data_IF_258857553480
#
_entry.id   IF_258857553480
#
_cell.length_a   1.000
_cell.length_b   1.000
_cell.length_c   1.000
_cell.angle_alpha   90.00
_cell.angle_beta   90.00
_cell.angle_gamma   90.00
#
_symmetry.space_group_name_H-M   'P 1'
#
loop_
_entity.id
_entity.type
_entity.pdbx_description
1 polymer ?
#
# COMPACT_ATOMS: atom_id res chain seq x y z
N UNK A 1 -6.58 8.31 2.30
CA UNK A 1 -5.32 8.85 1.52
C UNK A 1 -5.37 10.49 1.42
N UNK A 2 -4.15 10.96 2.53
CA UNK A 2 -3.83 12.32 2.85
C UNK A 2 -3.46 12.82 1.81
N UNK A 3 -2.39 12.60 1.19
CA UNK A 3 -1.51 13.64 0.28
C UNK A 3 -1.85 13.51 -1.53
N UNK A 4 -1.99 14.38 -2.13
CA UNK A 4 -2.31 14.70 -3.45
C UNK A 4 -1.75 13.37 -4.05
N UNK A 5 -0.15 13.01 -4.12
CA UNK A 5 0.75 12.58 -5.17
C UNK A 5 0.47 10.93 -4.57
N UNK A 6 -0.16 10.84 -3.26
CA UNK A 6 -0.73 9.29 -3.02
C UNK A 6 -1.79 9.14 -3.83
N UNK A 7 -3.32 9.74 -3.78
CA UNK A 7 -4.19 9.92 -4.63
C UNK A 7 -4.05 9.48 -5.99
N UNK A 8 -2.83 10.55 -6.43
CA UNK A 8 -2.83 10.52 -7.61
C UNK A 8 -1.52 9.14 -8.71
N UNK A 9 -1.01 8.46 -8.32
CA UNK A 9 -0.07 7.45 -8.15
C UNK A 9 -1.36 6.29 -8.00
N UNK A 10 -2.19 6.31 -6.90
CA UNK A 10 -3.01 5.50 -7.00
C UNK A 10 -4.04 4.96 -7.95
N UNK A 11 -4.94 5.79 -8.02
CA UNK A 11 -6.07 6.28 -9.27
C UNK A 11 -4.46 5.88 -10.91
N UNK A 12 -3.87 6.30 -10.85
CA UNK A 12 -3.00 5.64 -12.11
C UNK A 12 -2.97 4.59 -11.98
N UNK A 13 -2.10 3.96 -11.11
CA UNK A 13 -2.12 2.46 -10.98
C UNK A 13 -3.40 1.49 -11.57
N UNK A 14 -4.86 2.34 -10.86
CA UNK A 14 -5.82 1.48 -10.73
C UNK A 14 -7.16 1.82 -11.78
N UNK A 15 -6.37 2.65 -12.82
CA UNK A 15 -6.77 2.53 -14.03
C UNK A 15 -5.78 1.73 -15.13
N UNK A 16 -4.47 1.72 -15.01
CA UNK A 16 -3.86 0.59 -15.47
C UNK A 16 -4.40 -0.80 -15.25
N UNK A 17 -4.52 -1.50 -14.36
CA UNK A 17 -4.74 -2.54 -13.90
C UNK A 17 -6.27 -3.14 -14.52
N UNK A 18 -6.89 -1.64 -14.36
CA UNK A 18 -8.22 -2.43 -14.57
C UNK A 18 -8.94 -3.42 -13.97
N UNK A 19 -9.44 -4.35 -14.72
CA UNK A 19 -10.02 -5.57 -13.52
C UNK A 19 -9.04 -6.84 -13.36
N UNK A 20 -7.67 -6.37 -13.97
CA UNK A 20 -6.49 -7.88 -13.30
C UNK A 20 -6.22 -7.28 -11.99
N UNK A 21 -5.40 -8.24 -11.03
CA UNK A 21 -4.85 -7.86 -10.22
C UNK A 21 -3.44 -6.90 -9.97
N UNK A 22 -2.80 -6.48 -10.64
CA UNK A 22 -2.20 -5.69 -10.61
C UNK A 22 -1.50 -5.41 -12.64
N UNK A 23 -1.17 -4.04 -12.67
CA UNK A 23 -0.82 -3.82 -13.61
C UNK A 23 0.61 -4.50 -14.01
N UNK A 24 1.53 -4.80 -15.33
CA UNK A 24 2.28 -5.64 -15.51
C UNK A 24 3.31 -4.16 -15.38
N UNK A 25 4.59 -4.44 -15.10
CA UNK A 25 5.57 -3.32 -14.62
C UNK A 25 6.07 -2.30 -16.25
N UNK A 26 5.83 -2.72 -17.30
CA UNK A 26 6.20 -2.59 -18.85
C UNK A 26 4.89 -1.53 -19.06
N UNK A 27 3.88 -1.84 -18.75
CA UNK A 27 2.38 -0.70 -19.00
C UNK A 27 3.15 0.75 -18.16
N UNK A 28 3.77 0.96 -16.90
CA UNK A 28 4.16 1.96 -16.13
C UNK A 28 4.53 3.09 -17.56
N UNK A 29 4.25 3.86 -17.82
CA UNK A 29 4.89 4.92 -18.12
C UNK A 29 5.03 6.33 -17.37
N UNK A 30 5.95 6.66 -17.14
CA UNK A 30 6.78 7.45 -15.92
C UNK A 30 6.55 8.80 -16.73
N UNK A 31 6.24 9.21 -17.87
CA UNK A 31 5.71 10.58 -18.34
C UNK A 31 4.41 10.71 -18.22
N UNK A 32 3.21 9.95 -17.77
CA UNK A 32 2.06 10.01 -16.95
C UNK A 32 2.14 10.22 -15.24
N UNK A 33 3.22 9.75 -14.94
CA UNK A 33 3.37 10.04 -13.66
C UNK A 33 4.19 11.65 -13.15
N UNK A 34 5.01 12.06 -14.07
CA UNK A 34 5.54 13.61 -14.05
C UNK A 34 5.56 14.18 -12.66
N UNK A 35 4.22 14.52 -12.06
CA UNK A 35 3.53 15.08 -10.84
C UNK A 35 4.21 14.54 -9.66
N UNK A 36 4.09 13.37 -9.67
CA UNK A 36 4.36 12.67 -8.59
C UNK A 36 6.03 11.76 -8.44
N UNK A 37 6.50 11.97 -9.54
CA UNK A 37 8.07 11.19 -10.17
C UNK A 37 9.38 11.49 -8.76
N UNK A 38 8.63 12.58 -8.14
CA UNK A 38 9.81 13.41 -7.11
C UNK A 38 9.86 12.49 -6.01
N UNK A 39 8.84 11.87 -5.29
CA UNK A 39 8.87 11.27 -3.99
C UNK A 39 8.44 9.94 -4.53
N UNK A 40 8.58 9.69 -5.85
CA UNK A 40 7.79 7.95 -6.10
C UNK A 40 9.21 7.25 -6.08
N UNK A 41 9.40 5.73 -6.27
CA UNK A 41 10.40 4.50 -5.83
C UNK A 41 9.68 3.57 -6.38
N UNK A 42 10.44 2.34 -7.10
CA UNK A 42 10.31 1.08 -7.34
C UNK A 42 11.12 0.14 -5.94
N UNK A 43 10.65 -0.84 -5.80
CA UNK A 43 11.08 -1.58 -4.96
C UNK A 43 11.21 -3.02 -5.32
N UNK A 44 12.15 -3.76 -5.41
CA UNK A 44 12.18 -5.35 -5.73
C UNK A 44 11.53 -6.10 -4.58
N UNK A 45 10.78 -6.89 -4.61
CA UNK A 45 10.65 -7.77 -3.91
C UNK A 45 11.83 -9.03 -3.66
N UNK A 46 12.01 -8.56 -2.59
CA UNK A 46 13.74 -9.57 -2.11
C UNK A 46 12.93 -9.50 -0.69
N UNK A 47 12.69 -10.66 0.06
CA UNK A 47 12.69 -10.54 1.75
C UNK A 47 14.46 -10.16 2.42
N UNK A 48 15.28 -11.10 1.54
CA UNK A 48 16.75 -11.19 2.31
C UNK A 48 17.37 -9.99 2.19
N UNK A 49 16.97 -9.21 0.87
CA UNK A 49 17.83 -8.28 1.37
C UNK A 49 16.96 -6.62 1.32
N UNK A 50 16.04 -6.97 1.79
CA UNK A 50 15.39 -5.67 2.62
C UNK A 50 14.17 -5.28 1.51
N UNK A 51 14.29 -5.79 0.51
CA UNK A 51 13.44 -5.20 -0.64
C UNK A 51 14.03 -4.14 -1.08
N UNK A 52 15.20 -4.36 -1.69
CA UNK A 52 16.18 -3.10 -2.67
C UNK A 52 15.18 -2.23 -3.21
N UNK A 53 15.37 -0.64 -3.28
CA UNK A 53 14.94 0.24 -3.63
C UNK A 53 15.59 0.34 -4.87
N UNK A 54 15.00 0.58 -6.59
CA UNK A 54 16.00 0.64 -7.77
C UNK A 54 15.27 1.49 -8.28
N UNK A 55 14.68 1.95 -8.12
CA UNK A 55 14.56 4.04 -8.18
C UNK A 55 14.04 4.96 -7.50
N UNK A 56 14.25 5.72 -7.15
CA UNK A 56 13.74 6.60 -6.02
C UNK A 56 13.78 8.33 -6.50
N UNK A 57 13.29 9.19 -6.44
CA UNK A 57 12.70 10.27 -6.79
C UNK A 57 13.37 11.35 -6.46
N UNK A 58 13.49 12.46 -7.35
CA UNK A 58 14.77 13.40 -6.08
C UNK A 58 14.53 13.72 -5.15
N UNK A 59 12.88 14.20 -4.72
CA UNK A 59 12.72 14.95 -3.77
C UNK A 59 12.62 13.98 -2.39
N UNK A 60 12.66 12.64 -2.97
CA UNK A 60 12.77 11.03 -1.68
C UNK A 60 14.22 11.04 -1.26
N UNK A 61 14.72 11.51 -2.17
CA UNK A 61 16.47 11.15 -2.02
C UNK A 61 16.88 12.62 -1.34
N UNK A 62 16.46 13.73 -1.99
CA UNK A 62 16.78 15.08 -0.70
C UNK A 62 16.12 15.12 0.53
N UNK A 63 14.88 13.95 1.26
CA UNK A 63 14.42 14.08 2.29
C UNK A 63 15.41 13.24 3.58
N UNK A 64 16.34 11.99 2.64
CA UNK A 64 17.14 10.99 3.08
C UNK A 64 18.27 11.76 3.11
N UNK A 65 18.85 13.14 2.45
CA UNK A 65 19.81 13.28 2.35
C UNK A 65 20.94 12.52 1.58
N UNK A 66 20.43 11.75 0.84
CA UNK A 66 21.33 10.54 0.24
C UNK A 66 20.79 10.21 -1.20
N UNK A 67 21.25 9.31 -1.63
CA UNK A 67 20.82 8.35 -2.79
C UNK A 67 20.33 7.33 -2.24
N UNK A 68 18.92 7.07 -2.90
CA UNK A 68 18.40 5.60 -1.46
C UNK A 68 18.21 4.39 -3.14
N UNK A 69 18.91 4.56 -4.32
CA UNK A 69 19.31 3.69 -5.48
C UNK A 69 20.02 2.60 -4.71
N UNK A 70 19.54 1.06 -4.25
CA UNK A 70 19.99 -0.04 -3.92
C UNK A 70 20.43 0.06 -2.47
N UNK A 71 19.63 0.59 -1.47
CA UNK A 71 19.28 0.48 -0.44
C UNK A 71 18.16 -0.47 0.19
N UNK A 72 18.47 -0.93 1.47
CA UNK A 72 16.84 -1.51 1.56
C UNK A 72 15.93 -0.81 2.00
N UNK A 73 14.83 -1.25 1.49
CA UNK A 73 13.54 -0.04 2.08
C UNK A 73 13.40 -0.62 3.34
N UNK A 74 13.22 -1.64 3.87
CA UNK A 74 13.13 -2.13 5.64
C UNK A 74 14.21 -1.36 6.43
N UNK A 75 15.39 -1.20 6.03
CA UNK A 75 16.73 -0.16 6.12
C UNK A 75 16.30 1.28 6.93
N UNK A 76 15.10 1.73 5.92
CA UNK A 76 14.78 3.30 6.23
C UNK A 76 13.83 3.28 7.52
N UNK A 77 13.55 1.85 7.74
CA UNK A 77 12.69 2.24 9.06
C UNK A 77 13.52 2.22 10.15
N UNK A 78 12.87 2.75 11.45
CA UNK A 78 13.40 1.78 13.02
C UNK A 78 14.12 0.57 13.17
N UNK A 79 14.34 -0.20 13.57
CA UNK A 79 14.93 -1.12 13.81
C UNK A 79 13.45 -2.34 14.38
N UNK A 80 12.95 -1.63 15.03
CA UNK A 80 11.47 -2.43 15.86
C UNK A 80 10.51 -2.29 14.99
N UNK A 81 10.49 -1.75 13.67
CA UNK A 81 9.57 -1.74 12.66
C UNK A 81 9.98 -2.93 11.81
N UNK A 82 10.91 -3.39 11.55
CA UNK A 82 11.65 -3.94 10.54
C UNK A 82 10.85 -5.62 10.22
N UNK A 83 10.29 -5.64 11.20
CA UNK A 83 9.29 -7.18 11.17
C UNK A 83 7.81 -6.87 10.23
N UNK A 84 7.28 -5.42 10.87
CA UNK A 84 5.88 -5.11 10.65
C UNK A 84 6.56 -4.79 8.84
N UNK A 85 7.14 -4.22 8.86
CA UNK A 85 7.31 -3.82 7.53
C UNK A 85 7.24 -4.35 6.15
N UNK A 86 8.51 -5.63 6.76
CA UNK A 86 8.89 -6.94 5.91
C UNK A 86 7.71 -7.84 5.46
N UNK A 87 6.42 -7.60 6.23
CA UNK A 87 5.24 -8.33 6.42
C UNK A 87 4.20 -7.62 5.54
N UNK A 88 4.31 -6.08 5.80
CA UNK A 88 3.30 -5.46 5.02
C UNK A 88 3.55 -5.92 3.43
N UNK A 89 4.65 -5.47 2.92
CA UNK A 89 5.31 -6.05 2.04
C UNK A 89 5.03 -6.97 0.77
N UNK A 90 4.84 -7.76 2.04
CA UNK A 90 4.49 -9.42 1.51
C UNK A 90 3.29 -9.79 1.22
N UNK A 91 2.27 -8.71 2.52
CA UNK A 91 0.94 -8.73 2.20
C UNK A 91 0.31 -8.00 0.47
N UNK A 92 0.97 -7.08 0.51
CA UNK A 92 0.81 -6.03 -1.16
C UNK A 92 1.16 -7.13 -2.00
N UNK A 93 1.95 -7.51 -1.90
CA UNK A 93 2.40 -8.59 -2.92
C UNK A 93 1.31 -10.04 -3.09
N UNK A 94 0.70 -10.94 -1.94
CA UNK A 94 0.14 -11.77 -1.95
C UNK A 94 -0.94 -11.66 -2.19
N UNK A 95 -1.87 -10.29 -2.04
CA UNK A 95 -3.34 -10.04 -2.02
C UNK A 95 -3.69 -9.07 -3.21
N UNK A 96 -2.18 -8.61 -3.46
CA UNK A 96 -2.15 -7.48 -4.65
C UNK A 96 -2.80 -6.52 -4.63
N UNK A 97 -3.29 -6.23 -3.34
CA UNK A 97 -3.96 -4.99 -2.63
C UNK A 97 -3.29 -3.54 -2.68
N UNK A 98 -3.31 -2.56 -3.04
CA UNK A 98 -2.79 -1.18 -2.97
C UNK A 98 -2.60 -1.33 -0.83
N UNK A 99 -1.65 -0.45 -0.21
CA UNK A 99 -1.56 -0.11 0.65
C UNK A 99 -1.05 0.86 1.29
N UNK A 100 -1.63 1.81 2.07
CA UNK A 100 -1.31 3.04 2.59
C UNK A 100 -1.00 3.04 4.08
N UNK A 101 0.43 3.58 4.54
CA UNK A 101 1.25 3.79 5.72
C UNK A 101 1.29 5.11 5.93
N UNK A 102 0.74 5.53 7.55
CA UNK A 102 1.37 6.63 8.05
C UNK A 102 2.41 6.56 8.69
N UNK A 103 3.76 7.33 9.33
CA UNK A 103 4.69 7.16 9.21
C UNK A 103 4.85 8.28 9.60
N UNK A 104 6.04 9.14 10.55
CA UNK A 104 7.20 9.87 11.15
C UNK A 104 8.24 9.29 10.75
N UNK A 105 8.94 10.71 10.24
CA UNK A 105 10.12 10.86 9.85
C UNK A 105 10.83 11.69 10.92
N UNK A 106 12.10 10.84 11.14
CA UNK A 106 12.63 11.10 12.77
C UNK A 106 14.41 11.90 12.17
N UNK A 107 14.25 12.70 12.63
CA UNK A 107 15.50 13.60 12.32
C UNK A 107 16.24 13.91 13.79
N UNK A 108 17.71 14.26 13.63
CA UNK A 108 18.32 14.61 14.68
C UNK A 108 17.79 15.91 16.04
N UNK A 109 17.73 17.08 14.87
CA UNK A 109 16.85 18.28 15.55
C UNK A 109 15.62 18.63 15.45
N UNK A 110 14.93 18.23 14.44
CA UNK A 110 13.96 18.38 13.76
C UNK A 110 12.61 18.31 14.39
N UNK A 111 11.18 18.35 14.50
CA UNK A 111 10.18 17.90 14.81
C UNK A 111 10.00 16.90 13.97
N UNK A 112 9.35 15.38 14.98
CA UNK A 112 9.16 14.35 13.40
C UNK A 112 8.07 14.96 12.63
N UNK A 113 8.57 14.34 11.11
CA UNK A 113 7.69 15.11 9.80
C UNK A 113 6.53 13.99 9.52
N UNK A 114 5.38 14.41 9.43
CA UNK A 114 4.72 13.47 8.94
C UNK A 114 4.35 12.89 7.34
N UNK A 115 4.67 11.85 7.23
CA UNK A 115 4.82 11.02 6.20
C UNK A 115 3.65 10.16 5.60
N UNK A 116 2.64 9.84 4.80
CA UNK A 116 2.47 8.98 4.06
C UNK A 116 2.91 8.19 2.65
N UNK A 117 3.52 6.61 2.84
CA UNK A 117 3.74 6.10 2.15
C UNK A 117 2.58 4.85 1.25
N UNK A 118 2.46 4.94 0.04
CA UNK A 118 1.79 4.52 -0.12
C UNK A 118 2.47 3.05 -1.45
N UNK A 119 1.70 2.14 -0.89
CA UNK A 119 3.02 0.74 -1.93
C UNK A 119 1.62 0.03 -2.99
N UNK A 120 2.21 0.24 -3.72
CA UNK A 120 1.25 -0.93 -5.14
C UNK A 120 1.83 -1.73 -5.60
N UNK A 121 1.39 -3.07 -5.99
CA UNK A 121 1.93 -4.09 -6.34
C UNK A 121 1.98 -3.75 -7.83
N UNK A 122 3.29 -4.68 -8.71
CA UNK A 122 3.26 -4.63 -9.96
C UNK A 122 3.12 -6.05 -10.79
N UNK A 123 2.94 -6.64 -11.44
CA UNK A 123 3.48 -7.90 -12.08
C UNK A 123 4.47 -7.72 -12.53
N UNK A 124 4.82 -9.10 -12.49
CA UNK A 124 6.42 -8.81 -13.90
C UNK A 124 6.49 -10.19 -14.49
N UNK A 125 6.39 -10.40 -15.60
CA UNK A 125 6.24 -11.91 -16.46
C UNK A 125 5.11 -12.87 -16.04
N UNK A 126 4.10 -12.45 -15.11
CA UNK A 126 2.98 -13.06 -14.82
C UNK A 126 3.40 -13.30 -12.89
N UNK A 127 4.24 -12.99 -12.60
CA UNK A 127 4.35 -12.85 -10.99
C UNK A 127 4.31 -11.35 -9.99
N UNK A 128 3.82 -11.38 -9.07
CA UNK A 128 3.30 -10.40 -8.65
C UNK A 128 4.41 -10.15 -7.64
N UNK A 129 4.95 -11.41 -7.46
CA UNK A 129 6.33 -11.31 -6.46
C UNK A 129 7.51 -10.65 -6.98
N UNK A 130 7.40 -9.60 -7.23
CA UNK A 130 8.80 -8.77 -8.39
C UNK A 130 9.07 -7.66 -8.31
N UNK A 131 7.86 -6.65 -8.08
CA UNK A 131 8.58 -5.16 -8.16
C UNK A 131 6.91 -4.78 -7.37
N UNK A 132 7.51 -3.51 -6.56
CA UNK A 132 6.36 -2.66 -6.10
C UNK A 132 6.76 -1.41 -6.20
N UNK A 133 5.47 -0.35 -6.55
CA UNK A 133 5.84 0.74 -7.00
C UNK A 133 5.21 1.43 -5.86
N UNK A 134 5.86 2.56 -5.34
CA UNK A 134 4.94 3.63 -4.41
C UNK A 134 5.45 5.19 -4.84
N UNK A 135 5.17 5.52 -3.48
CA UNK A 135 5.20 7.24 -2.67
C UNK A 135 5.23 7.17 -1.76
N UNK A 136 6.61 8.41 -1.20
CA UNK A 136 6.70 8.59 0.21
C UNK A 136 7.13 10.26 0.30
N UNK A 137 5.88 10.67 0.74
CA UNK A 137 5.62 12.15 0.75
C UNK A 137 5.53 12.78 2.05
N UNK A 138 5.85 14.05 2.46
CA UNK A 138 5.71 14.65 3.49
C UNK A 138 4.52 15.15 3.35
N UNK A 139 3.20 15.25 4.48
CA UNK A 139 2.03 15.70 4.54
C UNK A 139 1.76 17.48 4.77
N UNK A 140 3.55 17.99 5.35
CA UNK A 140 3.40 19.02 5.00
C UNK A 140 4.66 19.62 4.33
N UNK A 141 5.06 20.28 3.79
CA UNK A 141 6.39 21.09 3.53
C UNK A 141 7.08 21.31 4.62
N UNK A 142 8.50 21.21 5.80
CA UNK A 142 8.96 21.36 6.54
C UNK A 142 9.99 22.38 6.43
N UNK A 143 10.07 23.57 6.99
CA UNK A 143 10.99 24.61 6.94
C UNK A 143 12.20 24.20 6.82
N UNK A 144 13.03 23.28 7.31
CA UNK A 144 14.49 22.85 7.18
C UNK A 144 14.19 21.41 6.30
N UNK A 145 13.47 21.09 5.12
CA UNK A 145 13.62 20.48 4.41
C UNK A 145 14.71 20.62 3.24
N UNK A 146 15.55 19.69 3.15
CA UNK A 146 16.87 19.86 2.43
C UNK A 146 17.98 20.23 2.97
N UNK A 147 17.87 20.70 4.45
CA UNK A 147 18.47 20.84 5.43
C UNK A 147 19.20 20.47 6.43
N UNK A 148 18.02 19.35 7.07
CA UNK A 148 18.39 18.42 8.45
C UNK A 148 18.03 17.04 7.09
N UNK A 149 18.32 16.01 7.80
CA UNK A 149 17.42 14.71 6.64
C UNK A 149 16.88 13.94 7.54
N UNK A 150 16.19 13.41 7.28
CA UNK A 150 15.00 11.96 7.56
C UNK A 150 15.79 11.20 8.04
N UNK A 151 16.67 10.92 9.20
CA UNK A 151 17.27 9.15 9.39
C UNK A 151 17.10 7.94 9.46
N UNK A 152 15.17 8.00 10.28
CA UNK A 152 14.50 7.00 10.21
C UNK A 152 13.33 7.24 9.89
N UNK A 153 12.15 6.26 9.55
CA UNK A 153 10.84 6.10 9.45
C UNK A 153 10.56 5.48 10.53
N UNK A 154 10.02 6.32 11.76
CA UNK A 154 8.72 5.57 12.57
C UNK A 154 7.62 4.83 11.96
N UNK A 155 6.90 3.94 12.07
CA UNK A 155 5.60 3.64 11.75
C UNK A 155 4.79 3.69 12.48
N UNK A 156 3.38 4.24 11.70
CA UNK A 156 2.10 4.93 12.96
C UNK A 156 1.01 3.92 12.48
N UNK A 157 0.23 3.62 11.44
CA UNK A 157 -0.61 3.16 11.46
C UNK A 157 -0.69 2.85 9.46
N UNK A 158 -1.61 1.69 9.45
CA UNK A 158 -1.30 1.14 7.72
C UNK A 158 -3.07 1.04 7.89
N UNK A 159 -3.38 0.93 6.57
CA UNK A 159 -4.59 1.20 5.98
C UNK A 159 -4.76 -0.05 4.33
N UNK A 160 -5.29 -1.23 4.34
CA UNK A 160 -5.55 -1.88 2.69
C UNK A 160 -6.47 -1.03 2.24
N UNK A 161 -5.72 -0.71 1.07
CA UNK A 161 -6.77 -0.12 -0.25
C UNK A 161 -7.22 -1.64 -0.84
N UNK A 162 -8.43 -1.34 -0.70
CA UNK A 162 -9.42 -2.57 -0.92
C UNK A 162 -9.46 -2.28 -2.33
N UNK A 163 -9.10 -3.51 -3.61
CA UNK A 163 -9.57 -3.90 -4.34
C UNK A 163 -10.82 -3.15 -4.66
N UNK A 164 -11.35 -2.01 -5.47
CA UNK A 164 -12.67 -1.74 -5.75
C UNK A 164 -12.91 -2.83 -6.88
N UNK A 165 -13.58 -3.92 -6.88
CA UNK A 165 -13.88 -4.79 -7.25
C UNK A 165 -15.42 -3.78 -7.43
N UNK A 166 -16.17 -3.58 -8.05
CA UNK A 166 -17.30 -2.65 -8.48
C UNK A 166 -18.27 -4.20 -7.71
N UNK A 167 -19.27 -3.66 -6.62
CA UNK A 167 -20.17 -4.54 -6.16
C UNK A 167 -20.51 -5.35 -7.40
N UNK A 168 -20.18 -6.89 -7.40
CA UNK A 168 -20.96 -7.93 -8.35
C UNK A 168 -22.65 -7.75 -7.55
N UNK A 169 -23.36 -7.49 -8.24
CA UNK A 169 -24.45 -7.63 -8.34
C UNK A 169 -24.75 -9.01 -8.68
N UNK A 170 -24.12 -9.71 -7.71
CA UNK A 170 -24.96 -11.06 -7.24
C UNK A 170 -26.03 -10.89 -6.55
N UNK A 171 -27.73 -11.19 -7.15
CA UNK A 171 -28.13 -11.38 -5.88
C UNK A 171 -28.06 -11.94 -4.34
N UNK A 172 -28.41 -11.48 -3.94
CA UNK A 172 -27.95 -12.56 -2.63
C UNK A 172 -28.86 -13.38 -2.39
N UNK A 173 -28.35 -14.65 -2.83
CA UNK A 173 -29.43 -15.71 -2.08
C UNK A 173 -30.05 -15.55 -0.74
N UNK A 174 -30.91 -15.00 -0.79
CA UNK A 174 -31.53 -15.02 0.63
C UNK A 174 -31.71 -16.47 1.08
N UNK A 175 -31.11 -16.98 2.11
CA UNK A 175 -31.12 -17.89 2.91
C UNK A 175 -33.06 -18.35 3.43
N UNK A 176 -33.28 -19.11 2.54
CA UNK A 176 -34.83 -19.49 3.24
C UNK A 176 -34.73 -20.05 4.70
N UNK A 177 -35.45 -19.14 5.62
CA UNK A 177 -35.75 -19.60 6.88
C UNK A 177 -36.84 -20.49 6.90
N UNK A 178 -36.14 -21.86 7.10
CA UNK A 178 -37.57 -22.85 7.33
C UNK A 178 -38.01 -22.58 8.69
N UNK A 179 -39.00 -22.27 8.40
CA UNK A 179 -40.07 -21.54 10.24
C UNK A 179 -40.53 -23.30 10.40
N UNK A 180 -39.86 -23.62 11.29
CA UNK A 180 -40.85 -24.93 11.76
C UNK A 180 -42.28 -24.57 12.14
N UNK A 181 -43.38 -26.00 11.15
CA UNK A 181 -44.62 -25.85 11.43
C UNK A 181 -44.76 -26.91 12.81
N UNK A 182 -45.23 -25.90 13.71
CA UNK A 182 -45.82 -26.76 15.63
C UNK A 182 -47.57 -27.49 14.57
N UNK A 183 -47.23 -28.66 14.73
CA UNK A 183 -48.73 -29.67 14.81
C UNK A 183 -48.85 -29.82 16.09
N UNK A 184 -50.57 -29.28 15.64
CA UNK A 184 -51.04 -29.52 17.23
C UNK A 184 -52.17 -30.67 16.51
N UNK A 185 -51.56 -32.11 17.28
CA UNK A 185 -52.56 -33.14 17.00
C UNK A 185 -53.63 -33.37 18.23
N UNK A 186 -54.69 -33.11 17.13
CA UNK A 186 -56.29 -33.08 18.14
C UNK A 186 -56.00 -34.42 18.38
N UNK A 187 -56.35 -35.29 19.59
CA UNK A 187 -56.44 -36.25 20.24
C UNK A 187 -58.14 -36.46 20.95
N UNK A 188 -58.94 -36.78 19.36
CA UNK A 188 -60.29 -37.36 19.60
C UNK A 188 -60.30 -38.68 20.06
N UNK A 189 -60.99 -38.94 20.99
CA UNK A 189 -61.16 -39.91 21.61
C UNK A 189 -62.61 -40.24 21.87
N UNK A 190 -62.99 -41.41 20.77
CA UNK A 190 -64.71 -41.76 20.34
C UNK A 190 -64.94 -42.49 21.58
N UNK A 191 -65.85 -42.83 21.99
CA UNK A 191 -67.00 -43.26 22.70
C UNK A 191 -67.88 -42.77 23.21
#
# INVERSE_FOLDING_TARGET
MKHAASRELYRYWTTLRGVRRAPERDEIDPAALRKVLGDSFILTFDRNAGHPVRLAGTRLCGLFGRELKGSAFTGLWEPVSHPLIGSLIAEVADEAAGLVIGAHGLTQHEPPLPLEVVLLPLAHRASLHARLLGVLAPLQVPYWLGIEPVRSLRFDTFRNLAPTLAPSLVPAVRPEVRRPHLVVLEGGRRG
#
